data_IF_964358337974
#
_entry.id   IF_964358337974
#
_cell.length_a   1.000
_cell.length_b   1.000
_cell.length_c   1.000
_cell.angle_alpha   90.00
_cell.angle_beta   90.00
_cell.angle_gamma   90.00
#
_symmetry.space_group_name_H-M   'P 1'
#
loop_
_entity.id
_entity.type
_entity.pdbx_description
1 polymer ?
#
# COMPACT_ATOMS: atom_id res chain seq x y z
N UNK A 1 28.14 31.36 48.80
CA UNK A 1 27.39 30.70 48.04
C UNK A 1 26.69 31.35 46.38
N UNK A 2 27.74 30.96 45.34
CA UNK A 2 26.86 31.16 44.08
C UNK A 2 26.15 30.65 43.92
N UNK A 3 24.51 31.37 43.34
CA UNK A 3 23.67 31.21 43.28
C UNK A 3 23.70 30.78 41.37
N UNK A 4 23.13 29.37 41.04
CA UNK A 4 23.61 29.39 39.54
C UNK A 4 22.38 29.54 39.15
N UNK A 5 22.14 30.52 38.70
CA UNK A 5 20.73 31.10 38.16
C UNK A 5 20.59 30.88 36.73
N UNK A 6 21.09 29.36 36.07
CA UNK A 6 20.82 28.97 34.48
C UNK A 6 20.96 27.28 34.86
N UNK A 7 19.70 27.24 33.27
CA UNK A 7 19.89 25.67 33.03
C UNK A 7 21.25 25.39 32.80
N UNK A 8 22.01 24.19 33.36
CA UNK A 8 23.13 24.17 33.09
C UNK A 8 23.38 23.51 31.69
N UNK A 9 22.21 23.15 30.74
CA UNK A 9 22.45 22.63 29.83
C UNK A 9 21.53 23.71 28.60
N UNK A 10 21.90 24.51 27.81
CA UNK A 10 20.98 24.92 26.77
C UNK A 10 21.29 24.18 25.72
N UNK A 11 20.61 23.17 25.31
CA UNK A 11 20.78 22.15 24.21
C UNK A 11 20.10 22.96 23.01
N UNK A 12 20.48 23.94 22.79
CA UNK A 12 20.10 24.23 21.38
C UNK A 12 21.14 23.88 19.90
N UNK A 13 21.33 22.38 20.62
CA UNK A 13 22.57 21.64 19.90
C UNK A 13 21.63 20.24 19.31
N UNK A 14 21.63 19.99 18.24
CA UNK A 14 20.63 18.95 17.41
C UNK A 14 22.24 18.15 17.48
N UNK A 15 21.92 16.93 17.82
CA UNK A 15 23.37 16.23 18.02
C UNK A 15 23.49 14.52 18.42
N UNK A 16 24.15 14.13 18.64
CA UNK A 16 24.48 12.89 19.73
C UNK A 16 25.53 12.82 20.30
N UNK A 17 25.08 12.22 21.92
CA UNK A 17 25.82 12.19 23.21
C UNK A 17 26.01 11.63 23.55
N UNK A 18 27.22 10.68 23.31
CA UNK A 18 27.40 9.16 23.81
C UNK A 18 26.26 8.12 23.38
N UNK A 19 25.52 7.75 24.23
CA UNK A 19 24.22 6.80 23.57
C UNK A 19 22.89 8.18 23.57
N UNK A 20 22.85 8.91 23.41
CA UNK A 20 21.80 10.01 23.64
C UNK A 20 21.85 10.24 22.58
N UNK A 21 20.80 10.44 21.61
CA UNK A 21 20.22 11.60 20.42
C UNK A 21 19.22 12.43 21.06
N UNK A 22 19.39 13.95 20.36
CA UNK A 22 18.63 14.67 21.02
C UNK A 22 18.19 15.80 19.39
N UNK A 23 16.99 15.44 20.04
CA UNK A 23 15.91 16.44 19.39
C UNK A 23 15.84 17.77 18.89
N UNK A 24 15.66 18.61 17.77
CA UNK A 24 15.29 20.07 18.04
C UNK A 24 14.11 20.25 18.65
N UNK A 25 13.19 19.08 18.94
CA UNK A 25 12.03 19.68 19.33
C UNK A 25 12.05 19.04 20.89
N UNK A 26 13.57 19.61 21.62
CA UNK A 26 13.40 18.71 23.25
C UNK A 26 13.69 17.27 23.80
N UNK A 27 13.22 16.64 22.55
CA UNK A 27 12.86 15.13 23.05
C UNK A 27 14.36 14.12 23.19
N UNK A 28 14.86 13.97 24.01
CA UNK A 28 15.92 13.00 24.44
C UNK A 28 15.94 11.68 23.94
N UNK A 29 16.41 11.21 23.07
CA UNK A 29 16.00 9.00 23.00
C UNK A 29 18.09 8.22 23.03
N UNK A 30 17.46 7.16 23.46
CA UNK A 30 18.86 6.10 23.69
C UNK A 30 19.29 6.04 22.31
N UNK A 31 20.13 6.19 21.79
CA UNK A 31 21.33 6.17 20.46
C UNK A 31 21.48 4.51 20.48
N UNK A 32 20.20 3.75 20.11
CA UNK A 32 21.01 2.29 20.22
C UNK A 32 19.48 1.65 20.42
N UNK A 33 18.49 2.39 20.68
CA UNK A 33 16.89 1.56 20.93
C UNK A 33 16.16 1.87 19.26
N UNK A 34 16.46 0.71 18.58
CA UNK A 34 15.94 0.52 17.38
C UNK A 34 14.50 0.92 17.04
N UNK A 35 14.08 2.04 17.16
CA UNK A 35 12.82 2.70 17.41
C UNK A 35 12.24 2.17 16.07
N UNK A 36 13.06 2.25 14.54
CA UNK A 36 13.32 1.37 13.28
C UNK A 36 13.54 -0.16 13.06
N UNK A 37 13.61 -0.92 14.14
CA UNK A 37 13.71 -2.05 13.47
C UNK A 37 12.97 -2.19 12.64
N UNK A 38 13.24 -2.66 11.18
CA UNK A 38 12.54 -3.12 10.10
C UNK A 38 12.20 -4.60 10.37
N UNK A 39 11.37 -4.73 10.92
CA UNK A 39 10.67 -6.12 11.10
C UNK A 39 9.58 -6.75 9.89
N UNK A 40 9.83 -8.23 9.77
CA UNK A 40 9.02 -8.72 8.32
C UNK A 40 8.23 -8.45 8.57
N UNK A 41 7.44 -8.16 9.31
CA UNK A 41 5.85 -7.77 9.56
C UNK A 41 5.44 -6.34 8.84
N UNK A 42 6.33 -5.73 9.39
CA UNK A 42 6.14 -4.14 8.84
C UNK A 42 6.74 -4.02 7.12
N UNK A 43 7.49 -4.99 7.11
CA UNK A 43 7.81 -5.35 5.01
C UNK A 43 6.65 -5.93 4.44
N UNK A 44 5.53 -7.06 5.08
CA UNK A 44 4.88 -7.52 4.71
C UNK A 44 3.88 -6.31 4.39
N UNK A 45 3.89 -5.08 5.47
CA UNK A 45 2.59 -4.24 5.30
C UNK A 45 3.07 -3.07 4.37
N UNK A 46 4.15 -3.03 4.59
CA UNK A 46 4.47 -1.62 3.37
C UNK A 46 4.76 -2.18 2.11
N UNK A 47 4.88 -3.85 1.52
CA UNK A 47 5.15 -4.37 0.28
C UNK A 47 3.23 -4.22 -0.29
N UNK A 48 2.16 -4.74 0.56
CA UNK A 48 0.69 -3.91 0.25
C UNK A 48 0.36 -3.32 0.17
N UNK A 49 0.84 -1.65 0.83
CA UNK A 49 0.31 -0.63 1.04
C UNK A 49 1.12 0.25 -0.86
N UNK A 50 1.92 -0.72 -1.01
CA UNK A 50 3.18 -0.09 -1.98
C UNK A 50 1.94 -0.61 -2.98
N UNK A 51 1.67 -1.98 -2.94
CA UNK A 51 0.94 -2.52 -4.14
C UNK A 51 -0.62 -1.37 -4.13
N UNK A 52 -1.34 -1.49 -3.01
CA UNK A 52 -2.58 -0.72 -3.37
C UNK A 52 -1.92 1.05 -3.90
N UNK A 53 -1.18 1.49 -3.35
CA UNK A 53 -0.63 2.97 -4.26
C UNK A 53 -0.55 2.28 -5.92
N UNK A 54 0.22 1.45 -5.90
CA UNK A 54 0.16 1.81 -7.46
C UNK A 54 -1.08 1.60 -8.58
N UNK A 55 -2.05 0.46 -7.99
CA UNK A 55 -3.32 0.01 -8.00
C UNK A 55 -4.40 1.63 -8.21
N UNK A 56 -4.01 2.50 -7.45
CA UNK A 56 -4.55 3.82 -7.34
C UNK A 56 -4.11 4.42 -8.11
N UNK A 57 -2.40 4.37 -8.56
CA UNK A 57 -2.21 5.40 -9.65
C UNK A 57 -3.18 4.63 -11.33
N UNK A 58 -3.20 3.19 -11.54
CA UNK A 58 -3.41 3.21 -12.70
C UNK A 58 -4.85 3.27 -12.97
N UNK A 59 -5.87 3.60 -12.02
CA UNK A 59 -7.10 4.01 -12.08
C UNK A 59 -7.21 5.62 -13.02
N UNK A 60 -8.13 5.16 -14.10
CA UNK A 60 -8.17 6.27 -15.60
C UNK A 60 -9.20 6.92 -14.43
N UNK A 61 -9.84 7.57 -15.54
CA UNK A 61 -10.55 9.00 -14.97
C UNK A 61 -12.17 8.67 -14.57
N UNK A 62 -12.39 7.22 -15.09
CA UNK A 62 -13.97 6.81 -15.30
C UNK A 62 -14.30 6.30 -13.83
N UNK A 63 -12.79 5.51 -14.06
CA UNK A 63 -12.43 4.39 -12.66
C UNK A 63 -12.74 5.22 -11.68
N UNK A 64 -11.78 6.72 -11.35
CA UNK A 64 -11.88 7.70 -10.38
C UNK A 64 -13.37 7.88 -10.20
N UNK A 65 -13.86 8.37 -11.33
CA UNK A 65 -15.83 9.25 -10.92
C UNK A 65 -16.31 8.11 -10.61
N UNK A 66 -16.15 6.80 -10.52
CA UNK A 66 -16.80 5.46 -9.94
C UNK A 66 -16.67 5.20 -8.50
N UNK A 67 -15.01 5.16 -8.71
CA UNK A 67 -15.07 4.86 -6.94
C UNK A 67 -15.43 6.57 -6.00
N UNK A 68 -15.50 7.66 -6.59
CA UNK A 68 -15.77 8.84 -6.07
C UNK A 68 -17.47 8.69 -5.20
N UNK A 69 -18.31 8.33 -6.67
CA UNK A 69 -19.31 8.07 -6.45
C UNK A 69 -20.18 7.01 -4.96
N UNK A 70 -19.35 6.21 -4.38
CA UNK A 70 -19.24 5.30 -3.55
C UNK A 70 -18.74 6.00 -2.38
N UNK A 71 -17.65 6.41 -2.45
CA UNK A 71 -16.87 6.81 -1.58
C UNK A 71 -17.33 7.94 -0.29
N UNK A 72 -17.56 7.56 0.73
CA UNK A 72 -18.33 8.42 1.83
C UNK A 72 -17.41 10.10 1.64
N UNK A 73 -18.67 10.79 2.05
CA UNK A 73 -18.41 11.77 1.72
C UNK A 73 -17.10 12.75 2.42
N UNK A 74 -16.86 12.00 3.86
CA UNK A 74 -15.38 12.62 4.85
C UNK A 74 -14.72 11.80 4.17
N UNK A 75 -14.16 11.01 3.74
CA UNK A 75 -13.24 10.15 2.89
C UNK A 75 -12.58 11.00 1.48
N UNK A 76 -11.13 10.94 1.61
CA UNK A 76 -10.54 10.66 0.20
C UNK A 76 -10.55 9.59 -0.64
N UNK A 77 -11.50 9.61 -2.06
CA UNK A 77 -11.54 8.36 -2.84
C UNK A 77 -10.19 7.34 -2.79
N UNK A 78 -9.40 7.94 -2.70
CA UNK A 78 -8.04 7.25 -2.91
C UNK A 78 -7.73 6.58 -1.86
N UNK A 79 -7.70 7.93 -0.53
CA UNK A 79 -7.80 6.30 0.55
C UNK A 79 -8.50 5.42 1.12
N UNK A 80 -9.76 5.48 0.43
CA UNK A 80 -11.07 4.39 0.50
C UNK A 80 -10.83 3.21 -0.23
N UNK A 81 -10.44 3.96 -1.82
CA UNK A 81 -9.86 2.15 -2.20
C UNK A 81 -8.78 1.57 -1.76
N UNK A 82 -8.06 2.39 -0.88
CA UNK A 82 -6.49 1.75 -0.33
C UNK A 82 -6.96 1.06 0.73
N UNK A 83 -8.12 1.30 1.46
CA UNK A 83 -8.43 0.75 2.42
C UNK A 83 -9.20 -0.33 1.97
N UNK A 84 -10.41 -0.07 1.18
CA UNK A 84 -11.22 -1.18 0.52
C UNK A 84 -9.86 -2.55 -0.53
N UNK A 85 -8.98 -1.79 -0.96
CA UNK A 85 -8.17 -3.10 -1.10
C UNK A 85 -7.39 -4.08 -0.31
N UNK A 86 -7.19 -3.32 0.71
CA UNK A 86 -6.28 -4.08 1.76
C UNK A 86 -7.61 -4.87 2.51
N UNK A 87 -8.75 -4.24 2.93
CA UNK A 87 -9.69 -4.55 3.79
C UNK A 87 -9.30 -5.12 5.15
N UNK A 88 -9.50 -5.24 6.39
CA UNK A 88 -9.24 -5.24 7.26
C UNK A 88 -8.46 -6.40 7.50
N UNK A 89 -7.30 -6.04 8.36
CA UNK A 89 -5.86 -6.94 8.47
C UNK A 89 -5.09 -7.45 7.11
N UNK A 90 -5.53 -6.55 6.32
CA UNK A 90 -5.36 -6.49 4.97
C UNK A 90 -6.16 -8.64 4.42
N UNK A 91 -7.17 -8.77 4.95
CA UNK A 91 -8.02 -9.89 4.35
C UNK A 91 -8.14 -10.19 3.48
N UNK A 92 -8.90 -9.07 2.52
CA UNK A 92 -9.21 -9.24 0.72
C UNK A 92 -7.99 -9.03 0.00
N UNK A 93 -7.09 -8.27 0.38
CA UNK A 93 -5.65 -8.46 -0.27
C UNK A 93 -5.19 -9.99 -0.04
N UNK A 94 -4.69 -10.48 1.36
CA UNK A 94 -4.81 -11.85 0.92
C UNK A 94 -5.30 -12.68 0.61
N UNK A 95 -6.57 -12.45 0.15
CA UNK A 95 -7.59 -13.30 -0.91
C UNK A 95 -7.51 -13.21 -2.01
N UNK A 96 -7.45 -12.02 -2.89
CA UNK A 96 -7.42 -11.83 -4.05
C UNK A 96 -6.15 -12.07 -4.56
N UNK A 97 -5.00 -12.60 -3.75
CA UNK A 97 -3.68 -13.22 -3.87
C UNK A 97 -3.91 -14.74 -4.28
N UNK A 98 -4.70 -15.03 -3.16
CA UNK A 98 -5.44 -16.38 -3.31
C UNK A 98 -5.78 -17.40 -4.34
N UNK A 99 -6.91 -16.36 -4.75
CA UNK A 99 -7.75 -16.35 -5.40
C UNK A 99 -6.83 -16.45 -7.01
N UNK A 100 -6.25 -15.47 -7.45
CA UNK A 100 -5.04 -15.36 -8.73
C UNK A 100 -4.29 -16.70 -8.53
N UNK A 101 -4.24 -17.33 -7.92
CA UNK A 101 -3.85 -18.45 -8.22
C UNK A 101 -4.66 -19.72 -8.29
N UNK A 102 -5.79 -19.51 -8.05
CA UNK A 102 -6.79 -20.25 -8.26
C UNK A 102 -7.10 -21.44 -9.80
N UNK A 103 -7.04 -22.25 -10.41
CA UNK A 103 -6.53 -22.51 -11.71
C UNK A 103 -8.03 -22.27 -12.91
N UNK A 104 -9.41 -21.59 -12.37
CA UNK A 104 -10.26 -21.04 -12.93
C UNK A 104 -9.22 -19.78 -13.73
N UNK A 105 -8.21 -18.80 -13.52
CA UNK A 105 -7.76 -17.54 -13.27
C UNK A 105 -6.37 -17.88 -14.48
N UNK A 106 -6.54 -17.23 -15.87
CA UNK A 106 -5.67 -17.27 -16.78
C UNK A 106 -4.78 -16.15 -16.29
N UNK A 107 -3.58 -16.85 -15.33
CA UNK A 107 -2.34 -15.80 -14.55
C UNK A 107 -1.51 -15.20 -16.27
N UNK A 108 -1.47 -15.59 -17.16
CA UNK A 108 -0.88 -15.28 -18.33
C UNK A 108 -1.14 -13.87 -19.02
N UNK A 109 -2.56 -14.17 -18.87
CA UNK A 109 -2.99 -12.98 -19.21
C UNK A 109 -3.76 -11.77 -18.37
N UNK A 110 -3.67 -12.32 -17.36
CA UNK A 110 -3.38 -10.98 -16.37
C UNK A 110 -1.77 -10.09 -16.25
N UNK A 111 -0.41 -11.13 -16.31
CA UNK A 111 0.41 -10.39 -16.06
C UNK A 111 0.55 -9.48 -17.55
N UNK A 112 -0.04 -10.21 -18.35
CA UNK A 112 0.31 -9.64 -20.09
C UNK A 112 -0.55 -7.56 -20.07
N UNK A 113 -1.86 -8.17 -19.42
CA UNK A 113 -3.00 -6.75 -18.96
C UNK A 113 -2.10 -5.77 -18.43
N UNK A 114 -1.53 -6.48 -16.94
CA UNK A 114 -0.88 -5.16 -15.99
C UNK A 114 0.46 -4.91 -16.66
N UNK A 115 0.84 -5.21 -17.52
CA UNK A 115 2.41 -5.04 -17.73
C UNK A 115 2.13 -3.84 -19.09
N UNK A 116 0.87 -3.87 -19.75
CA UNK A 116 0.49 -3.44 -20.72
C UNK A 116 -0.20 -1.35 -20.14
N UNK A 117 -0.96 -2.02 -18.85
CA UNK A 117 -0.98 -0.59 -18.18
C UNK A 117 0.36 -0.11 -17.38
N UNK A 118 2.03 -0.45 -17.69
CA UNK A 118 2.63 -0.03 -17.03
C UNK A 118 3.11 -0.58 -15.45
N UNK A 119 2.22 -1.46 -15.13
CA UNK A 119 2.29 -1.96 -13.40
C UNK A 119 3.73 -2.96 -13.75
N UNK A 120 4.50 -3.04 -12.72
CA UNK A 120 5.78 -3.40 -12.07
C UNK A 120 5.77 -4.35 -11.17
N UNK A 121 6.50 -5.83 -11.06
CA UNK A 121 6.56 -5.90 -9.48
C UNK A 121 6.98 -5.01 -8.37
N UNK A 122 6.20 -5.79 -7.14
CA UNK A 122 6.69 -5.34 -6.29
C UNK A 122 6.92 -5.79 -5.38
N UNK A 123 8.22 -5.69 -4.57
CA UNK A 123 8.95 -6.27 -3.69
C UNK A 123 10.06 -5.21 -2.50
N UNK A 124 9.61 -5.83 -1.50
CA UNK A 124 10.22 -5.05 -0.34
C UNK A 124 11.75 -6.15 0.68
N UNK A 125 12.73 -5.79 0.38
CA UNK A 125 13.84 -6.39 0.83
C UNK A 125 13.91 -7.49 1.82
N UNK A 126 13.04 -6.69 3.00
CA UNK A 126 12.74 -7.15 4.69
C UNK A 126 11.70 -8.17 4.92
N UNK A 127 10.55 -7.95 3.18
CA UNK A 127 9.50 -8.86 3.78
C UNK A 127 9.92 -9.95 4.01
N UNK A 128 8.95 -11.10 4.44
CA UNK A 128 8.85 -12.26 4.46
C UNK A 128 8.26 -12.76 3.03
N UNK A 129 7.17 -12.25 3.00
CA UNK A 129 6.22 -12.66 1.89
C UNK A 129 7.09 -12.55 0.50
N UNK A 130 6.31 -13.48 -0.69
CA UNK A 130 6.73 -13.06 -1.72
C UNK A 130 6.53 -12.01 -2.55
N UNK A 131 7.71 -11.55 -3.52
CA UNK A 131 7.19 -10.01 -4.16
C UNK A 131 6.21 -10.55 -4.86
N UNK A 132 5.31 -9.58 -5.14
CA UNK A 132 3.68 -9.55 -5.73
C UNK A 132 3.80 -8.94 -7.29
N UNK A 133 3.60 -9.81 -8.39
CA UNK A 133 3.37 -9.88 -9.69
C UNK A 133 2.53 -8.59 -10.09
N UNK A 134 3.23 -8.02 -11.49
CA UNK A 134 1.84 -7.13 -11.83
C UNK A 134 0.86 -8.11 -12.10
N UNK A 135 0.30 -8.79 -12.80
CA UNK A 135 -0.89 -9.56 -13.10
C UNK A 135 -1.38 -9.49 -11.42
N UNK A 136 -1.21 -10.29 -10.35
CA UNK A 136 -1.45 -9.86 -9.22
C UNK A 136 -2.07 -8.68 -8.52
N UNK A 137 -1.33 -7.72 -9.21
CA UNK A 137 -1.62 -6.35 -8.97
C UNK A 137 -3.15 -5.70 -9.19
N UNK A 138 -3.12 -6.27 -10.71
CA UNK A 138 -4.18 -5.61 -11.10
C UNK A 138 -5.67 -6.70 -10.84
N UNK A 139 -5.49 -8.00 -10.35
CA UNK A 139 -6.15 -8.90 -9.86
C UNK A 139 -6.82 -8.10 -9.00
N UNK A 140 -6.15 -8.10 -7.88
CA UNK A 140 -6.21 -7.50 -7.08
C UNK A 140 -7.45 -6.22 -6.98
N UNK A 141 -7.17 -5.06 -7.90
CA UNK A 141 -7.86 -4.11 -8.10
C UNK A 141 -8.77 -4.44 -8.61
N UNK A 142 -8.85 -5.46 -9.84
CA UNK A 142 -10.24 -5.42 -10.11
C UNK A 142 -11.09 -6.23 -9.43
N UNK A 143 -11.03 -7.25 -8.45
CA UNK A 143 -11.57 -8.21 -7.69
C UNK A 143 -12.34 -7.09 -6.63
N UNK A 144 -11.19 -6.15 -6.14
CA UNK A 144 -12.02 -5.12 -5.12
C UNK A 144 -13.08 -4.40 -6.07
N UNK A 145 -12.72 -3.31 -7.32
CA UNK A 145 -13.98 -3.17 -7.81
C UNK A 145 -15.15 -3.64 -8.11
N UNK A 146 -14.99 -4.96 -8.13
CA UNK A 146 -16.02 -5.90 -8.47
C UNK A 146 -16.73 -6.10 -7.36
N UNK A 147 -16.07 -5.96 -5.92
CA UNK A 147 -16.63 -6.13 -4.77
C UNK A 147 -17.44 -5.00 -4.19
N UNK A 148 -17.21 -3.95 -4.72
CA UNK A 148 -17.35 -2.29 -4.68
C UNK A 148 -18.88 -2.23 -5.81
N UNK A 149 -18.76 -2.95 -6.34
CA UNK A 149 -20.20 -3.08 -7.80
C UNK A 149 -19.81 -2.16 -8.68
N UNK A 150 -18.29 -1.94 -8.86
CA UNK A 150 -18.02 -1.54 -10.22
C UNK A 150 -17.49 -2.16 -11.11
N UNK A 151 -18.10 -2.01 -12.53
CA UNK A 151 -18.02 -3.03 -13.52
C UNK A 151 -18.64 -4.57 -13.79
N UNK A 152 -19.02 -4.72 -12.55
CA UNK A 152 -20.09 -5.87 -12.82
C UNK A 152 -20.70 -6.55 -13.43
N UNK A 153 -20.53 -6.21 -14.95
CA UNK A 153 -21.21 -6.37 -16.44
C UNK A 153 -20.37 -7.09 -16.93
N UNK A 154 -18.70 -7.15 -16.66
CA UNK A 154 -17.57 -7.74 -16.40
C UNK A 154 -17.74 -9.16 -16.43
N UNK A 155 -18.51 -9.63 -14.99
CA UNK A 155 -18.28 -10.71 -14.14
C UNK A 155 -17.32 -10.68 -13.50
N UNK A 156 -17.06 -11.95 -12.73
CA UNK A 156 -15.49 -11.91 -11.60
C UNK A 156 -14.49 -11.81 -12.42
N UNK A 157 -13.62 -11.71 -11.80
CA UNK A 157 -12.01 -11.65 -12.35
C UNK A 157 -11.63 -12.97 -12.29
N UNK A 158 -11.64 -13.69 -13.85
CA UNK A 158 -11.05 -14.97 -13.87
C UNK A 158 -9.90 -14.76 -15.08
N UNK A 159 -10.86 -14.96 -16.56
CA UNK A 159 -10.20 -15.35 -17.74
C UNK A 159 -10.44 -13.96 -18.94
N UNK A 160 -10.79 -12.81 -17.70
CA UNK A 160 -11.40 -11.53 -18.47
C UNK A 160 -10.53 -10.39 -18.43
N UNK A 161 -9.15 -10.55 -18.07
CA UNK A 161 -7.98 -9.62 -17.83
C UNK A 161 -7.93 -8.73 -18.48
N UNK A 162 -8.38 -8.86 -20.09
CA UNK A 162 -7.83 -7.64 -20.82
C UNK A 162 -9.20 -6.61 -20.25
N UNK A 163 -10.22 -7.05 -20.69
CA UNK A 163 -11.33 -6.32 -20.64
C UNK A 163 -11.34 -5.46 -19.22
N UNK A 164 -11.14 -5.95 -17.94
CA UNK A 164 -10.82 -5.77 -16.54
C UNK A 164 -9.58 -4.30 -17.11
N UNK A 165 -8.53 -4.47 -17.69
CA UNK A 165 -7.26 -3.80 -17.80
C UNK A 165 -7.85 -2.43 -18.58
N UNK A 166 -8.69 -2.57 -20.29
CA UNK A 166 -9.03 -2.00 -20.65
C UNK A 166 -10.05 -0.88 -20.14
N UNK A 167 -11.04 -1.51 -18.87
CA UNK A 167 -12.18 -0.86 -18.30
C UNK A 167 -11.65 0.25 -17.28
N UNK A 168 -10.26 -0.22 -16.54
CA UNK A 168 -9.35 0.29 -15.16
C UNK A 168 -9.07 1.47 -15.70
N UNK A 169 -8.61 1.39 -17.09
CA UNK A 169 -7.84 2.26 -17.51
C UNK A 169 -8.70 3.62 -18.23
N UNK A 170 -9.52 3.43 -18.82
CA UNK A 170 -10.44 4.35 -19.52
C UNK A 170 -11.15 5.31 -18.14
#
# INVERSE_FOLDING_TARGET
MAKVIGSLFNLRISGAIGELVFDKRGFVRPKGVYRDRKTTTQGNFRQALTVAQRCVKVCGPQTRQQVKSITPAQARWNCHLMKELLGPQRARYNQAIADFTAPAVDQAAWETAALKLGMRAVTVDYAAEAGISPGTQLFILASTLFHLGIYTDLGQPTANAEAWGERIEG
#
